data_IF_551903253344
#
_entry.id   IF_551903253344
#
_cell.length_a   1.000
_cell.length_b   1.000
_cell.length_c   1.000
_cell.angle_alpha   90.00
_cell.angle_beta   90.00
_cell.angle_gamma   90.00
#
_symmetry.space_group_name_H-M   'P 1'
#
loop_
_entity.id
_entity.type
_entity.pdbx_description
1 polymer ?
#
# COMPACT_ATOMS: atom_id res chain seq x y z
N UNK A 1 3.02 18.69 20.35
CA UNK A 1 1.33 19.25 20.23
C UNK A 1 0.59 17.28 20.71
N UNK A 2 0.03 17.93 21.65
CA UNK A 2 -0.74 16.30 21.96
C UNK A 2 -1.43 16.20 20.97
N UNK A 3 -1.86 15.02 21.00
CA UNK A 3 -2.94 14.50 20.66
C UNK A 3 -4.10 15.45 20.25
N UNK A 4 -4.81 15.93 21.81
CA UNK A 4 -6.06 16.67 22.21
C UNK A 4 -5.59 18.50 21.24
N UNK A 5 -4.09 18.73 21.86
CA UNK A 5 -4.32 20.18 21.10
C UNK A 5 -4.41 19.93 19.68
N UNK A 6 -3.79 19.19 18.74
CA UNK A 6 -3.77 18.84 17.14
C UNK A 6 -5.38 18.26 17.05
N UNK A 7 -6.37 17.96 18.01
CA UNK A 7 -7.68 18.03 17.91
C UNK A 7 -8.49 19.23 17.75
N UNK A 8 -8.48 20.13 18.88
CA UNK A 8 -8.80 20.94 19.48
C UNK A 8 -8.18 22.29 17.84
N UNK A 9 -6.97 21.88 17.21
CA UNK A 9 -6.76 22.87 16.11
C UNK A 9 -7.52 22.32 14.82
N UNK A 10 -8.06 21.59 14.70
CA UNK A 10 -8.90 20.93 13.17
C UNK A 10 -9.96 21.58 13.65
N UNK A 11 -10.57 21.28 14.88
CA UNK A 11 -11.76 21.80 14.48
C UNK A 11 -12.14 23.23 14.92
N UNK A 12 -11.11 24.20 15.69
CA UNK A 12 -11.09 25.42 15.41
C UNK A 12 -10.69 25.85 13.92
N UNK A 13 -9.81 25.47 13.01
CA UNK A 13 -9.89 25.47 11.37
C UNK A 13 -11.09 24.94 10.96
N UNK A 14 -12.80 24.38 11.07
CA UNK A 14 -13.22 23.86 11.11
C UNK A 14 -13.59 23.11 9.67
N UNK A 15 -12.26 22.05 10.00
CA UNK A 15 -12.23 20.81 8.77
C UNK A 15 -13.23 20.37 8.68
N UNK A 16 -13.87 20.40 7.67
CA UNK A 16 -15.12 19.27 7.30
C UNK A 16 -15.28 17.50 6.51
N UNK A 17 -14.09 17.76 6.32
CA UNK A 17 -13.36 16.18 6.24
C UNK A 17 -12.05 15.76 6.53
N UNK A 18 -11.88 14.63 7.55
CA UNK A 18 -10.36 14.78 7.85
C UNK A 18 -10.52 13.23 7.58
N UNK A 19 -9.06 13.16 6.44
CA UNK A 19 -8.92 11.75 6.38
C UNK A 19 -7.38 11.90 7.09
N UNK A 20 -7.33 10.17 7.92
CA UNK A 20 -6.39 9.33 8.08
C UNK A 20 -5.60 8.49 7.62
N UNK A 21 -4.72 8.81 7.24
CA UNK A 21 -3.26 8.61 6.42
C UNK A 21 -2.63 7.10 6.83
N UNK A 22 -2.82 7.00 7.74
CA UNK A 22 -1.83 6.11 8.24
C UNK A 22 -2.33 4.89 9.46
N UNK A 23 -3.66 5.05 9.27
CA UNK A 23 -3.93 3.64 10.36
C UNK A 23 -3.68 3.44 11.65
N UNK A 24 -3.38 1.75 12.00
CA UNK A 24 -2.12 1.29 12.64
C UNK A 24 -1.24 1.02 12.52
N UNK A 25 -0.36 1.86 11.12
CA UNK A 25 0.96 1.70 11.14
C UNK A 25 1.76 2.60 11.86
N UNK A 26 3.02 2.58 11.74
CA UNK A 26 3.53 3.08 12.37
C UNK A 26 3.86 4.68 12.74
N UNK A 27 3.60 5.41 14.24
CA UNK A 27 3.90 6.63 13.93
C UNK A 27 2.48 7.46 13.99
N UNK A 28 1.06 6.81 13.79
CA UNK A 28 -0.11 6.81 13.34
C UNK A 28 -0.96 7.54 14.43
N UNK A 29 -1.54 8.67 14.32
CA UNK A 29 -2.61 9.22 15.71
C UNK A 29 -3.59 9.06 15.47
N UNK A 30 -4.04 7.56 15.44
CA UNK A 30 -5.97 7.31 14.92
C UNK A 30 -6.66 7.83 16.16
N UNK A 31 -5.89 7.17 17.87
CA UNK A 31 -6.61 8.34 18.99
C UNK A 31 -6.81 9.93 18.64
N UNK A 32 -6.25 10.32 17.94
CA UNK A 32 -7.07 12.13 17.56
C UNK A 32 -8.58 11.94 16.94
N UNK A 33 -8.99 10.99 16.22
CA UNK A 33 -10.28 10.78 15.25
C UNK A 33 -11.43 10.17 16.70
N UNK A 34 -10.93 9.59 18.20
CA UNK A 34 -11.77 9.45 19.21
C UNK A 34 -12.54 10.73 19.44
N UNK A 35 -11.67 12.34 19.27
CA UNK A 35 -12.67 13.30 19.51
C UNK A 35 -13.45 13.82 18.92
N UNK A 36 -13.54 13.29 17.82
CA UNK A 36 -14.39 13.34 16.46
C UNK A 36 -14.61 15.03 16.10
N UNK A 37 -12.87 15.79 15.60
CA UNK A 37 -12.61 17.13 15.12
C UNK A 37 -13.46 17.44 13.76
N UNK A 38 -14.05 16.69 13.41
CA UNK A 38 -14.33 16.88 12.20
C UNK A 38 -15.73 16.51 11.62
N UNK A 39 -16.70 16.32 11.15
CA UNK A 39 -18.08 15.92 10.74
C UNK A 39 -18.00 14.61 9.66
N UNK A 40 -16.91 14.78 8.79
CA UNK A 40 -16.95 13.37 7.94
C UNK A 40 -15.57 12.96 8.16
N UNK A 41 -15.13 11.45 8.62
CA UNK A 41 -14.12 11.30 8.66
C UNK A 41 -13.94 9.94 7.86
N UNK A 42 -12.29 10.33 7.38
CA UNK A 42 -12.11 8.98 6.31
C UNK A 42 -11.46 8.20 6.88
N UNK A 43 -10.90 6.97 5.91
CA UNK A 43 -9.42 6.06 6.35
C UNK A 43 -9.33 5.94 4.87
N UNK A 44 -8.11 6.43 4.21
CA UNK A 44 -7.49 6.09 3.04
C UNK A 44 -6.11 5.30 3.19
N UNK A 45 -5.74 4.87 2.49
CA UNK A 45 -4.53 4.28 1.46
C UNK A 45 -3.40 3.61 2.82
N UNK A 46 -3.34 4.50 4.16
CA UNK A 46 -2.34 4.12 5.10
C UNK A 46 -2.35 3.00 5.54
N UNK A 47 -3.27 1.92 5.75
CA UNK A 47 -3.88 0.78 6.78
C UNK A 47 -4.93 0.20 5.57
N UNK A 48 -4.51 -0.94 4.90
CA UNK A 48 -5.13 -1.86 4.26
C UNK A 48 -5.81 -2.82 4.51
N UNK A 49 -6.91 -2.57 5.85
CA UNK A 49 -7.56 -3.08 6.23
C UNK A 49 -8.80 -2.57 7.35
N UNK A 50 -9.78 -2.73 7.79
CA UNK A 50 -10.71 -2.64 8.61
C UNK A 50 -9.98 -2.03 9.79
N UNK A 51 -10.10 -0.41 10.45
CA UNK A 51 -9.95 0.05 11.44
C UNK A 51 -10.60 -0.32 12.73
N UNK A 52 -11.76 -1.13 12.76
CA UNK A 52 -12.52 -1.28 14.10
C UNK A 52 -13.47 -0.19 14.20
N UNK A 53 -13.30 0.89 13.76
CA UNK A 53 -13.65 2.18 14.30
C UNK A 53 -15.46 2.60 13.39
N UNK A 54 -16.29 2.26 14.10
CA UNK A 54 -17.83 2.51 13.04
C UNK A 54 -17.74 4.37 12.73
N UNK A 55 -17.32 4.97 13.51
CA UNK A 55 -17.56 6.19 13.10
C UNK A 55 -16.64 6.82 11.65
N UNK A 56 -15.96 6.05 11.01
CA UNK A 56 -15.16 5.68 10.02
C UNK A 56 -15.62 5.79 8.57
N UNK A 57 -15.08 6.14 7.76
CA UNK A 57 -15.31 6.13 6.36
C UNK A 57 -14.43 5.61 5.69
N UNK A 58 -14.29 4.27 5.26
CA UNK A 58 -12.61 3.78 4.15
C UNK A 58 -12.67 3.34 3.07
N UNK A 59 -12.29 4.71 2.35
CA UNK A 59 -12.16 4.43 1.18
C UNK A 59 -11.02 3.46 0.49
N UNK A 60 -12.13 2.69 -0.16
CA UNK A 60 -11.52 1.48 -1.41
C UNK A 60 -12.20 1.44 -2.76
N UNK A 61 -11.72 -0.02 -3.33
CA UNK A 61 -12.34 -0.28 -4.77
C UNK A 61 -12.99 -1.37 -4.11
N UNK A 62 -13.55 -2.16 -5.70
CA UNK A 62 -14.35 -3.51 -5.57
C UNK A 62 -13.34 -4.79 -5.34
N UNK A 63 -12.12 -4.61 -5.58
CA UNK A 63 -11.08 -5.50 -6.06
C UNK A 63 -10.63 -5.79 -4.57
N UNK A 64 -10.22 -4.64 -3.75
CA UNK A 64 -9.33 -4.98 -2.54
C UNK A 64 -10.51 -5.15 -1.29
N UNK A 65 -12.01 -4.43 -1.75
CA UNK A 65 -12.53 -4.52 -0.66
C UNK A 65 -14.06 -5.05 -1.81
N UNK A 66 -14.48 -6.83 -1.88
CA UNK A 66 -14.83 -6.96 -3.00
C UNK A 66 -16.16 -6.69 -1.68
N UNK A 67 -17.64 -6.42 -2.19
CA UNK A 67 -18.63 -6.33 -1.57
C UNK A 67 -19.52 -7.31 -0.62
N UNK A 68 -19.07 -8.99 -1.42
CA UNK A 68 -19.48 -10.12 -0.45
C UNK A 68 -18.62 -9.84 0.71
N UNK A 69 -17.93 -9.53 0.87
CA UNK A 69 -16.63 -9.53 2.41
C UNK A 69 -16.97 -8.24 3.54
N UNK A 70 -17.96 -7.62 2.51
CA UNK A 70 -18.50 -6.07 3.18
C UNK A 70 -18.80 -6.68 5.06
N UNK A 71 -18.86 -7.71 5.55
CA UNK A 71 -19.38 -8.83 6.85
C UNK A 71 -17.91 -8.17 7.38
N UNK A 72 -16.79 -8.44 7.14
CA UNK A 72 -15.45 -8.30 7.97
C UNK A 72 -15.30 -6.54 8.30
N UNK A 73 -15.86 -5.51 7.94
CA UNK A 73 -15.65 -4.46 7.90
C UNK A 73 -16.68 -3.68 8.78
N UNK A 74 -15.91 -2.96 9.92
CA UNK A 74 -16.69 -2.11 10.99
C UNK A 74 -17.01 -0.45 10.11
N UNK A 75 -15.91 0.04 9.22
CA UNK A 75 -16.56 1.30 8.27
C UNK A 75 -17.41 1.12 7.68
N UNK A 76 -18.01 2.38 7.08
CA UNK A 76 -18.61 2.20 6.04
C UNK A 76 -17.80 2.38 4.76
N UNK A 77 -18.14 1.08 3.64
CA UNK A 77 -17.26 1.26 2.37
C UNK A 77 -17.40 2.41 1.32
N UNK A 78 -16.63 3.91 1.32
CA UNK A 78 -16.52 4.26 -0.19
C UNK A 78 -16.25 3.90 -1.01
N UNK A 79 -16.39 3.56 -1.94
CA UNK A 79 -15.73 2.84 -3.48
C UNK A 79 -15.46 3.91 -4.74
N UNK A 80 -14.08 3.69 -5.15
CA UNK A 80 -13.56 4.63 -6.20
C UNK A 80 -13.78 3.94 -7.01
N UNK A 81 -14.16 4.59 -8.67
CA UNK A 81 -13.84 4.03 -9.58
C UNK A 81 -12.81 3.59 -9.71
N UNK A 82 -12.67 1.92 -10.77
CA UNK A 82 -10.96 1.62 -11.05
C UNK A 82 -10.31 1.17 -9.20
N UNK A 83 -9.36 1.69 -9.29
CA UNK A 83 -8.46 1.84 -7.98
C UNK A 83 -8.40 2.34 -7.52
N UNK A 84 -8.36 2.10 -5.96
CA UNK A 84 -8.23 2.80 -4.65
C UNK A 84 -6.48 3.60 -4.57
N UNK A 85 -6.01 2.22 -5.26
CA UNK A 85 -4.10 2.68 -5.04
C UNK A 85 -3.57 3.37 -6.07
N UNK A 86 -3.53 4.68 -5.63
CA UNK A 86 -3.00 5.76 -6.47
C UNK A 86 -1.58 5.90 -6.49
N UNK A 87 -0.92 5.49 -7.73
CA UNK A 87 0.82 6.02 -7.61
C UNK A 87 1.08 7.33 -8.50
N UNK A 88 2.39 7.93 -8.22
CA UNK A 88 2.24 9.16 -8.63
C UNK A 88 4.10 8.74 -10.04
N UNK A 89 3.57 6.97 -10.43
CA UNK A 89 4.71 6.84 -11.74
C UNK A 89 4.80 8.03 -12.90
N UNK A 90 3.62 8.12 -13.52
CA UNK A 90 3.73 9.34 -14.61
C UNK A 90 4.29 10.42 -14.25
N UNK A 91 3.86 11.08 -13.01
CA UNK A 91 4.84 12.83 -12.59
C UNK A 91 6.29 11.97 -11.97
N UNK A 92 6.18 11.08 -11.30
CA UNK A 92 7.90 10.89 -10.65
C UNK A 92 8.86 10.38 -11.29
N UNK A 93 8.23 10.02 -12.34
CA UNK A 93 9.34 8.80 -12.94
C UNK A 93 8.81 8.88 -14.54
N UNK A 94 8.65 10.09 -15.27
CA UNK A 94 7.98 10.58 -16.59
C UNK A 94 9.40 9.85 -17.64
N UNK A 95 10.70 10.09 -16.66
CA UNK A 95 11.52 9.76 -18.14
C UNK A 95 11.80 8.28 -18.01
N UNK A 96 11.10 7.38 -17.30
CA UNK A 96 11.10 5.43 -17.36
C UNK A 96 9.95 5.20 -18.23
N UNK A 97 8.65 6.15 -18.45
CA UNK A 97 7.58 6.11 -19.67
C UNK A 97 8.07 6.29 -20.96
N UNK A 98 9.30 6.65 -21.22
CA UNK A 98 9.81 6.53 -22.35
C UNK A 98 10.74 5.62 -22.80
N UNK A 99 10.34 4.94 -23.63
CA UNK A 99 11.11 3.54 -23.93
C UNK A 99 12.41 4.12 -23.82
N UNK A 100 12.89 5.01 -24.62
CA UNK A 100 14.02 5.54 -24.67
C UNK A 100 14.93 6.55 -23.96
N UNK A 101 13.77 6.68 -23.03
CA UNK A 101 15.02 7.12 -21.52
C UNK A 101 15.38 6.48 -20.40
N UNK A 102 15.23 5.21 -20.98
CA UNK A 102 15.89 3.79 -19.78
C UNK A 102 17.19 4.14 -19.92
N UNK A 103 17.95 5.15 -19.28
CA UNK A 103 19.10 4.95 -19.20
C UNK A 103 19.30 3.50 -18.06
N UNK A 104 19.74 2.75 -19.14
CA UNK A 104 20.61 1.30 -18.14
C UNK A 104 21.75 1.92 -18.29
N UNK A 105 22.02 2.48 -17.24
CA UNK A 105 23.37 2.97 -16.95
C UNK A 105 23.84 1.95 -16.05
N UNK A 106 24.71 0.76 -17.21
CA UNK A 106 25.37 0.07 -16.49
C UNK A 106 26.63 -0.11 -16.32
N UNK A 107 26.97 1.05 -15.70
CA UNK A 107 28.21 1.85 -15.52
C UNK A 107 28.51 1.64 -13.68
N UNK A 108 27.59 1.04 -13.04
CA UNK A 108 28.04 0.05 -11.78
C UNK A 108 27.28 -1.51 -11.53
N UNK A 109 27.93 -2.14 -12.97
CA UNK A 109 27.26 -3.22 -12.15
C UNK A 109 28.81 -3.87 -11.22
N UNK A 110 28.85 -4.12 -10.49
CA UNK A 110 29.56 -5.14 -9.43
C UNK A 110 29.71 -6.38 -10.43
N UNK A 111 30.82 -6.93 -10.90
CA UNK A 111 30.86 -8.07 -12.10
C UNK A 111 30.64 -9.27 -11.47
N UNK A 112 30.91 -9.57 -10.56
CA UNK A 112 30.25 -10.62 -9.49
C UNK A 112 29.19 -11.27 -9.36
N UNK A 113 27.87 -10.70 -10.12
CA UNK A 113 27.02 -11.14 -10.82
C UNK A 113 26.58 -11.57 -11.68
N UNK A 114 27.70 -12.38 -12.93
CA UNK A 114 26.95 -12.38 -13.96
C UNK A 114 25.64 -13.58 -14.05
N UNK A 115 24.24 -12.27 -14.75
CA UNK A 115 23.40 -13.15 -14.65
C UNK A 115 23.26 -13.74 -16.28
N UNK A 116 23.20 -15.17 -16.11
CA UNK A 116 22.86 -16.13 -16.91
C UNK A 116 21.27 -16.67 -16.92
N UNK A 117 20.34 -16.89 -17.57
CA UNK A 117 19.32 -17.00 -17.20
C UNK A 117 18.08 -16.02 -16.71
N UNK A 118 17.10 -16.52 -16.10
CA UNK A 118 15.67 -15.91 -15.64
C UNK A 118 16.22 -15.25 -14.20
N UNK A 119 15.38 -14.14 -14.18
CA UNK A 119 16.00 -13.16 -12.15
C UNK A 119 14.51 -12.88 -12.18
N UNK A 120 14.27 -13.85 -10.78
CA UNK A 120 13.05 -13.37 -10.13
C UNK A 120 13.34 -12.32 -9.18
N UNK A 121 13.09 -11.57 -8.91
CA UNK A 121 12.70 -10.73 -7.88
C UNK A 121 11.85 -10.52 -7.21
N UNK A 122 11.99 -9.93 -5.53
CA UNK A 122 11.21 -9.90 -4.63
C UNK A 122 11.66 -8.91 -3.93
N UNK A 123 10.79 -7.38 -4.18
CA UNK A 123 11.41 -6.31 -3.59
C UNK A 123 10.31 -5.53 -2.42
N UNK A 124 10.46 -6.64 -1.38
CA UNK A 124 9.14 -6.82 -0.70
C UNK A 124 9.54 -6.38 1.05
N UNK A 125 9.48 -5.84 1.82
CA UNK A 125 10.07 -6.01 3.21
C UNK A 125 9.91 -7.37 3.86
N UNK A 126 10.78 -7.89 4.14
CA UNK A 126 11.07 -9.53 4.95
C UNK A 126 9.92 -10.09 5.48
N UNK A 127 9.15 -9.23 6.78
CA UNK A 127 8.05 -10.25 6.89
C UNK A 127 7.55 -10.60 6.08
N UNK A 128 6.99 -9.90 5.08
CA UNK A 128 6.00 -10.76 3.81
C UNK A 128 6.16 -11.88 3.26
N UNK A 129 7.51 -12.19 3.22
CA UNK A 129 8.32 -13.34 2.53
C UNK A 129 7.89 -14.18 3.92
N UNK A 130 6.58 -15.18 3.72
CA UNK A 130 6.39 -16.48 4.28
C UNK A 130 6.73 -17.45 4.08
N UNK A 131 6.70 -18.80 4.78
CA UNK A 131 6.94 -20.16 4.45
C UNK A 131 6.47 -20.40 3.43
N UNK A 132 4.79 -20.42 3.08
CA UNK A 132 3.86 -20.49 2.13
C UNK A 132 4.44 -20.21 0.59
N UNK A 133 4.99 -18.49 0.82
CA UNK A 133 5.51 -17.82 -0.45
C UNK A 133 7.00 -18.64 -0.75
N UNK A 134 7.83 -18.79 0.09
CA UNK A 134 9.16 -19.04 -0.26
C UNK A 134 8.89 -20.59 -0.82
N UNK A 135 7.90 -21.33 -0.24
CA UNK A 135 8.21 -22.86 -0.41
C UNK A 135 7.48 -22.87 -2.23
N UNK A 136 6.59 -21.77 -2.82
CA UNK A 136 6.30 -21.29 -3.75
C UNK A 136 7.21 -21.26 -4.45
N UNK A 137 7.88 -20.46 -4.35
CA UNK A 137 9.64 -19.94 -4.90
C UNK A 137 10.36 -20.72 -5.13
N UNK A 138 10.33 -21.50 -4.15
CA UNK A 138 11.25 -23.08 -4.37
C UNK A 138 10.66 -23.80 -5.18
N UNK A 139 9.84 -24.23 -5.56
CA UNK A 139 9.18 -25.01 -6.40
C UNK A 139 8.96 -24.53 -8.09
N UNK A 140 8.80 -23.12 -8.18
CA UNK A 140 9.06 -22.58 -9.63
C UNK A 140 10.44 -22.58 -9.61
N UNK A 141 11.42 -22.66 -8.95
CA UNK A 141 13.07 -22.12 -9.24
C UNK A 141 13.49 -23.98 -9.82
N UNK A 142 12.64 -25.08 -9.20
CA UNK A 142 13.11 -26.38 -8.96
C UNK A 142 12.69 -26.71 -10.69
N UNK A 143 11.30 -26.26 -10.92
CA UNK A 143 10.63 -26.48 -12.07
C UNK A 143 11.13 -25.83 -13.13
N UNK A 144 11.41 -24.82 -13.32
CA UNK A 144 12.62 -23.67 -14.09
C UNK A 144 13.88 -23.88 -14.64
N UNK A 145 14.52 -24.76 -13.53
CA UNK A 145 15.59 -25.65 -13.75
C UNK A 145 15.70 -26.68 -14.12
N UNK A 146 14.94 -27.56 -14.28
CA UNK A 146 14.40 -28.89 -14.91
C UNK A 146 14.15 -28.82 -16.67
N UNK A 147 13.09 -27.86 -16.76
CA UNK A 147 12.91 -27.12 -17.99
C UNK A 147 14.18 -26.67 -18.69
N UNK A 148 14.89 -26.18 -18.28
CA UNK A 148 16.31 -25.48 -19.07
C UNK A 148 17.12 -26.97 -19.28
N UNK A 149 16.91 -27.84 -18.74
CA UNK A 149 18.07 -28.90 -18.86
C UNK A 149 17.35 -29.94 -20.11
N UNK A 150 16.11 -29.93 -20.52
CA UNK A 150 15.28 -30.61 -21.85
C UNK A 150 15.60 -30.00 -23.43
#
# INVERSE_FOLDING_TARGET
>A
KTTKEASASIAADKIHVLIDLMGYTRGNQISLFSFRPSPVMLAFKGYMSTTGLDFFTLVSDITASPPELRSIYTERLAYLPGSFFISGHKTNHANLLDPHGIKTSHEETDHSIQHRGLVLCSFNSLYKVTRRNWRTWMKILTAAREGARS
#
